data_IF_416466496267
#
_entry.id   IF_416466496267
#
_cell.length_a   1.000
_cell.length_b   1.000
_cell.length_c   1.000
_cell.angle_alpha   90.00
_cell.angle_beta   90.00
_cell.angle_gamma   90.00
#
_symmetry.space_group_name_H-M   'P 1'
#
loop_
_entity.id
_entity.type
_entity.pdbx_description
1 polymer ?
#
# COMPACT_ATOMS: atom_id res chain seq x y z
N UNK A 1 -26.39 6.74 -3.89
CA UNK A 1 -26.33 7.70 -4.53
C UNK A 1 -26.71 8.33 -5.60
N UNK A 2 -26.64 9.78 -6.10
CA UNK A 2 -27.66 10.07 -7.11
C UNK A 2 -26.81 9.23 -8.34
N UNK A 3 -27.83 8.80 -8.78
CA UNK A 3 -27.77 8.25 -10.52
C UNK A 3 -27.77 9.34 -11.35
N UNK A 4 -28.51 10.36 -10.69
CA UNK A 4 -28.81 10.97 -12.12
C UNK A 4 -27.45 12.25 -12.81
N UNK A 5 -26.22 11.79 -12.69
CA UNK A 5 -25.21 12.17 -13.77
C UNK A 5 -25.17 11.51 -14.64
N UNK A 6 -25.35 12.12 -15.78
CA UNK A 6 -24.29 10.97 -17.19
C UNK A 6 -23.44 9.84 -16.93
N UNK A 7 -22.41 10.38 -15.89
CA UNK A 7 -21.08 9.37 -15.40
C UNK A 7 -21.62 8.36 -14.71
N UNK A 8 -22.76 8.93 -13.71
CA UNK A 8 -23.51 7.46 -12.93
C UNK A 8 -24.44 7.10 -13.91
N UNK A 9 -25.30 7.37 -14.39
CA UNK A 9 -26.00 6.57 -14.93
C UNK A 9 -25.27 5.26 -16.61
N UNK A 10 -23.84 5.86 -16.36
CA UNK A 10 -23.15 4.86 -17.55
C UNK A 10 -22.39 4.05 -16.59
N UNK A 11 -22.81 3.80 -15.20
CA UNK A 11 -22.36 3.08 -13.98
C UNK A 11 -21.27 3.25 -13.33
N UNK A 12 -20.48 4.68 -13.42
CA UNK A 12 -19.31 4.19 -13.14
C UNK A 12 -19.02 4.89 -11.96
N UNK A 13 -18.19 3.47 -11.16
CA UNK A 13 -17.45 4.02 -9.95
C UNK A 13 -16.35 3.86 -9.27
N UNK A 14 -16.26 3.74 -8.02
CA UNK A 14 -14.51 3.70 -7.62
C UNK A 14 -14.26 2.39 -7.79
N UNK A 15 -13.49 1.55 -8.14
CA UNK A 15 -12.95 -0.13 -8.90
C UNK A 15 -13.80 -0.63 -10.34
N UNK A 16 -14.46 0.70 -10.75
CA UNK A 16 -14.64 0.36 -12.38
C UNK A 16 -13.27 0.09 -13.54
N UNK A 17 -13.29 -0.64 -14.18
CA UNK A 17 -12.36 -0.95 -15.15
C UNK A 17 -12.59 -0.07 -16.30
N UNK A 18 -11.65 0.13 -16.85
CA UNK A 18 -11.61 1.29 -18.68
C UNK A 18 -11.74 -0.26 -19.56
N UNK A 19 -12.42 0.09 -20.52
CA UNK A 19 -12.08 -1.03 -21.50
C UNK A 19 -10.93 -0.94 -22.16
N UNK A 20 -10.12 -1.54 -22.93
CA UNK A 20 -8.96 -1.81 -23.59
C UNK A 20 -9.57 -0.50 -24.84
N UNK A 21 -10.73 -0.93 -25.23
CA UNK A 21 -10.81 -0.53 -26.64
C UNK A 21 -11.17 1.22 -26.65
N UNK A 22 -11.44 1.84 -25.14
CA UNK A 22 -11.18 3.11 -24.73
C UNK A 22 -10.01 3.66 -24.31
N UNK A 23 -8.56 3.11 -23.96
CA UNK A 23 -7.41 3.77 -23.64
C UNK A 23 -7.36 4.15 -24.90
N UNK A 24 -7.17 4.56 -25.94
CA UNK A 24 -7.30 5.32 -26.99
C UNK A 24 -7.60 7.04 -26.90
N UNK A 25 -8.83 7.17 -26.28
CA UNK A 25 -9.47 8.11 -25.94
C UNK A 25 -8.76 8.66 -24.83
N UNK A 26 -7.67 8.29 -23.93
CA UNK A 26 -7.22 8.74 -22.88
C UNK A 26 -5.79 9.54 -23.51
N UNK A 27 -5.62 10.62 -22.71
CA UNK A 27 -4.36 11.56 -22.83
C UNK A 27 -3.08 10.56 -23.83
N UNK A 28 -2.20 11.34 -24.42
CA UNK A 28 -0.77 10.95 -24.93
C UNK A 28 0.24 10.57 -23.69
N UNK A 29 0.56 11.24 -23.43
CA UNK A 29 0.82 11.11 -21.75
C UNK A 29 0.88 9.61 -21.21
N UNK A 30 -0.41 9.36 -20.79
CA UNK A 30 -0.81 7.95 -20.49
C UNK A 30 -0.53 6.73 -21.54
N UNK A 31 -1.41 7.15 -23.02
CA UNK A 31 -1.49 5.93 -23.71
C UNK A 31 0.36 5.87 -24.38
N UNK A 32 1.25 6.34 -23.71
CA UNK A 32 2.62 6.10 -24.41
C UNK A 32 3.27 5.40 -23.16
N UNK A 33 3.31 5.42 -22.33
CA UNK A 33 3.29 4.37 -20.85
C UNK A 33 2.60 3.12 -21.24
N UNK A 34 1.40 3.03 -21.53
CA UNK A 34 0.53 1.85 -21.20
C UNK A 34 1.45 0.71 -22.13
N UNK A 35 1.83 -0.59 -21.28
CA UNK A 35 1.35 -2.08 -22.07
C UNK A 35 0.55 -2.62 -22.62
N UNK A 36 0.21 -3.06 -23.66
CA UNK A 36 -0.51 -3.58 -24.46
C UNK A 36 -1.51 -4.60 -23.40
N UNK A 37 -1.09 -4.90 -22.04
CA UNK A 37 -1.59 -6.11 -20.91
C UNK A 37 -1.97 -5.37 -20.37
N UNK A 38 -2.05 -3.88 -19.95
CA UNK A 38 -2.58 -2.93 -18.97
C UNK A 38 -3.91 -2.92 -18.85
N UNK A 39 -4.56 -2.66 -17.61
CA UNK A 39 -5.79 -2.07 -17.01
C UNK A 39 -5.67 -1.14 -16.13
N UNK A 40 -6.69 -0.74 -16.59
CA UNK A 40 -6.95 1.09 -15.69
C UNK A 40 -7.98 1.06 -14.49
N UNK A 41 -8.05 1.57 -13.58
CA UNK A 41 -8.89 1.17 -12.86
C UNK A 41 -9.29 2.55 -12.41
N UNK A 42 -10.70 2.84 -12.21
CA UNK A 42 -10.85 4.19 -11.36
C UNK A 42 -10.78 4.29 -9.91
N UNK A 43 -9.93 5.01 -9.70
CA UNK A 43 -9.59 4.99 -7.90
C UNK A 43 -10.19 6.49 -7.12
N UNK A 44 -10.47 7.18 -7.96
CA UNK A 44 -11.46 8.27 -7.00
C UNK A 44 -12.80 7.49 -6.35
N UNK A 45 -12.93 8.40 -5.80
CA UNK A 45 -14.24 8.05 -4.69
C UNK A 45 -15.98 7.95 -5.20
N UNK A 46 -16.50 7.41 -4.83
CA UNK A 46 -17.51 7.00 -5.91
C UNK A 46 -18.44 8.83 -6.04
N UNK A 47 -18.35 9.41 -5.19
CA UNK A 47 -19.21 10.70 -5.06
C UNK A 47 -18.62 11.28 -5.31
N UNK A 48 -16.80 11.51 -5.96
CA UNK A 48 -16.38 12.21 -6.67
C UNK A 48 -16.30 11.69 -7.98
N UNK A 49 -16.29 10.45 -8.38
CA UNK A 49 -16.38 10.19 -9.82
C UNK A 49 -18.03 10.79 -10.65
N UNK A 50 -19.28 10.56 -9.57
CA UNK A 50 -20.24 10.51 -9.98
C UNK A 50 -20.75 12.28 -9.40
N UNK A 51 -20.14 12.99 -9.33
CA UNK A 51 -20.30 14.91 -8.65
C UNK A 51 -21.06 15.64 -9.81
N UNK A 52 -22.18 16.02 -9.77
CA UNK A 52 -22.72 16.81 -10.54
C UNK A 52 -22.25 17.98 -11.13
N UNK A 53 -21.00 18.70 -10.39
CA UNK A 53 -20.59 19.18 -10.66
C UNK A 53 -19.11 19.34 -11.30
N UNK A 54 -18.91 19.37 -12.39
CA UNK A 54 -17.41 19.04 -12.91
C UNK A 54 -16.19 20.72 -12.83
N UNK A 55 -16.74 21.73 -12.17
CA UNK A 55 -16.33 22.98 -11.34
C UNK A 55 -15.43 22.42 -10.04
N UNK A 56 -16.54 22.07 -9.13
CA UNK A 56 -15.57 21.31 -7.99
C UNK A 56 -15.32 20.20 -8.52
N UNK A 57 -15.25 19.40 -8.80
CA UNK A 57 -15.00 18.22 -9.18
C UNK A 57 -14.52 17.86 -10.72
N UNK A 58 -13.02 18.43 -11.10
CA UNK A 58 -12.93 18.62 -12.71
C UNK A 58 -12.29 17.13 -12.92
N UNK A 59 -11.76 16.27 -11.95
CA UNK A 59 -10.89 15.11 -12.86
C UNK A 59 -10.88 13.55 -11.83
N UNK A 60 -10.75 13.21 -12.42
CA UNK A 60 -10.63 11.75 -11.50
C UNK A 60 -9.17 11.42 -11.87
N UNK A 61 -9.17 10.39 -10.77
CA UNK A 61 -7.37 9.71 -10.82
C UNK A 61 -7.87 8.21 -10.95
N UNK A 62 -7.09 8.12 -12.32
CA UNK A 62 -6.72 6.67 -12.75
C UNK A 62 -5.30 5.79 -12.07
N UNK A 63 -5.67 4.33 -12.44
CA UNK A 63 -4.89 3.57 -11.77
C UNK A 63 -4.36 2.41 -12.53
N UNK A 64 -3.17 2.82 -13.44
CA UNK A 64 -2.46 1.76 -14.12
C UNK A 64 -2.10 0.80 -13.59
N UNK A 65 -2.14 -0.59 -14.11
CA UNK A 65 -1.93 -1.99 -13.35
C UNK A 65 -1.74 -2.93 -14.48
N UNK A 66 -0.81 -3.91 -13.65
CA UNK A 66 -0.16 -4.77 -14.96
C UNK A 66 -0.85 -6.06 -14.63
N UNK A 67 -1.00 -7.37 -14.96
CA UNK A 67 -1.18 -8.71 -14.97
C UNK A 67 0.19 -9.45 -14.08
N UNK A 68 0.03 -10.15 -12.80
CA UNK A 68 0.96 -10.77 -12.13
C UNK A 68 0.77 -12.30 -12.08
N UNK A 69 1.96 -13.26 -12.30
CA UNK A 69 1.82 -14.30 -12.15
C UNK A 69 2.44 -14.83 -10.56
N UNK A 70 3.44 -13.96 -10.15
CA UNK A 70 4.21 -14.39 -8.82
C UNK A 70 3.45 -14.22 -7.60
N UNK A 71 3.16 -14.68 -6.60
CA UNK A 71 2.65 -14.38 -5.19
C UNK A 71 4.15 -14.30 -4.42
N UNK A 72 4.00 -13.20 -3.67
CA UNK A 72 5.06 -12.41 -2.52
C UNK A 72 4.13 -12.67 -1.36
N UNK A 73 4.78 -13.18 -0.11
CA UNK A 73 4.47 -12.32 1.15
C UNK A 73 4.50 -11.66 1.52
N UNK A 74 5.85 -10.97 1.14
CA UNK A 74 5.92 -9.10 1.23
C UNK A 74 5.46 -8.18 1.11
N UNK A 75 4.49 -8.57 0.05
CA UNK A 75 3.55 -8.10 -0.81
C UNK A 75 1.81 -7.62 -0.64
N UNK A 76 1.35 -8.93 0.19
CA UNK A 76 0.23 -8.99 0.53
C UNK A 76 -0.25 -8.11 1.32
N UNK A 77 -1.41 -7.42 1.40
CA UNK A 77 -2.02 -6.82 2.72
C UNK A 77 -1.64 -5.27 1.80
N UNK A 78 -0.66 -4.43 0.86
CA UNK A 78 -0.03 -3.42 0.60
C UNK A 78 1.13 -2.83 1.84
N UNK A 79 1.47 -3.74 1.82
CA UNK A 79 2.85 -3.54 2.62
C UNK A 79 4.17 -2.53 2.54
N UNK A 80 4.21 -3.08 1.16
CA UNK A 80 5.47 -2.02 0.49
C UNK A 80 4.20 -0.73 0.08
N UNK A 81 4.82 0.59 -0.21
CA UNK A 81 4.13 1.64 -0.53
C UNK A 81 4.98 2.05 -1.77
N UNK A 82 5.32 1.56 -2.37
CA UNK A 82 5.53 1.68 -3.64
C UNK A 82 5.03 0.77 -4.60
N UNK A 83 4.71 -0.37 -4.54
CA UNK A 83 3.82 -1.46 -4.95
C UNK A 83 2.46 -2.33 -4.33
N UNK A 84 1.80 -2.57 -5.03
CA UNK A 84 0.46 -3.23 -4.51
C UNK A 84 -0.13 -4.47 -5.22
N UNK A 85 -0.05 -5.28 -4.84
CA UNK A 85 -0.68 -6.78 -5.26
C UNK A 85 -2.27 -6.34 -4.97
N UNK A 86 -3.12 -6.70 -5.90
CA UNK A 86 -4.32 -7.04 -5.34
C UNK A 86 -5.02 -7.41 -6.65
N UNK A 87 -6.73 -7.81 -6.57
CA UNK A 87 -7.49 -9.13 -7.38
C UNK A 87 -7.97 -7.77 -7.98
N UNK A 88 -8.23 -8.20 -9.79
CA UNK A 88 -9.57 -8.02 -10.82
C UNK A 88 -10.24 -9.12 -10.81
N UNK A 89 -11.71 -8.84 -10.87
CA UNK A 89 -12.51 -10.09 -11.60
C UNK A 89 -12.71 -10.15 -13.07
N UNK A 90 -11.67 -10.09 -13.87
CA UNK A 90 -12.08 -10.42 -15.47
C UNK A 90 -13.05 -11.68 -15.56
N UNK A 91 -14.03 -11.99 -16.67
CA UNK A 91 -14.30 -12.59 -17.00
C UNK A 91 -15.02 -13.38 -16.11
N UNK A 92 -15.24 -13.32 -14.96
CA UNK A 92 -15.79 -14.13 -13.44
C UNK A 92 -14.57 -14.61 -13.07
N UNK A 93 -13.33 -14.36 -13.24
CA UNK A 93 -12.37 -15.32 -12.64
C UNK A 93 -11.44 -14.26 -11.80
N UNK A 94 -11.01 -14.24 -10.70
CA UNK A 94 -9.94 -13.75 -9.96
C UNK A 94 -8.65 -13.61 -10.26
N UNK A 95 -8.19 -12.76 -10.74
CA UNK A 95 -6.97 -12.46 -11.43
C UNK A 95 -6.17 -11.84 -10.74
N UNK A 96 -4.84 -11.92 -10.40
CA UNK A 96 -3.59 -11.09 -10.13
C UNK A 96 -3.28 -9.68 -10.70
N UNK A 97 -3.12 -8.70 -10.21
CA UNK A 97 -2.66 -7.18 -10.60
C UNK A 97 -1.30 -6.86 -9.91
N UNK A 98 -0.90 -6.24 -10.56
CA UNK A 98 0.89 -5.63 -9.35
C UNK A 98 0.17 -3.81 -10.24
N UNK A 99 0.18 -3.02 -9.17
CA UNK A 99 0.42 -1.69 -10.06
C UNK A 99 1.08 -1.06 -8.74
N UNK A 100 2.04 0.30 -9.29
CA UNK A 100 3.10 1.00 -8.91
C UNK A 100 2.63 2.17 -8.86
N UNK A 101 3.25 3.31 -6.89
CA UNK A 101 2.27 4.20 -6.78
C UNK A 101 2.60 5.17 -7.95
N UNK A 102 3.91 5.18 -8.79
CA UNK A 102 3.72 6.35 -9.67
C UNK A 102 2.68 6.09 -11.04
N UNK A 103 2.02 5.39 -11.36
CA UNK A 103 1.66 4.79 -12.47
C UNK A 103 -0.28 5.26 -12.33
N UNK A 104 0.08 6.60 -11.45
CA UNK A 104 -1.43 7.45 -11.43
C UNK A 104 -1.54 8.32 -12.14
N UNK A 105 -2.62 8.61 -12.78
CA UNK A 105 -3.11 10.06 -13.74
C UNK A 105 -4.47 10.72 -13.11
N UNK A 106 -4.47 11.77 -13.09
CA UNK A 106 -5.81 12.31 -13.52
C UNK A 106 -5.74 12.85 -14.34
N UNK A 107 -7.26 12.69 -15.11
CA UNK A 107 -8.19 13.15 -16.70
C UNK A 107 -8.73 14.07 -16.11
N UNK A 108 -9.54 14.43 -16.93
CA UNK A 108 -10.80 15.39 -17.42
C UNK A 108 -11.68 14.33 -16.79
N UNK A 109 -12.97 14.20 -15.94
CA UNK A 109 -13.63 13.30 -15.51
C UNK A 109 -14.66 13.71 -16.79
N UNK A 110 -15.22 14.24 -17.50
CA UNK A 110 -16.24 14.29 -18.66
C UNK A 110 -15.79 13.36 -19.50
N UNK A 111 -14.22 12.77 -19.60
CA UNK A 111 -14.01 11.88 -20.60
C UNK A 111 -14.79 10.28 -20.45
N UNK A 112 -15.51 9.95 -18.84
CA UNK A 112 -16.12 9.39 -18.38
C UNK A 112 -17.74 8.95 -19.14
N UNK A 113 -18.25 10.23 -19.67
CA UNK A 113 -19.14 10.72 -20.34
C UNK A 113 -19.77 9.52 -21.44
N UNK A 114 -18.42 9.70 -22.60
CA UNK A 114 -18.19 9.22 -23.19
C UNK A 114 -17.21 7.95 -23.87
N UNK A 115 -17.49 7.22 -22.44
CA UNK A 115 -17.34 5.93 -22.58
C UNK A 115 -18.07 5.24 -21.11
N UNK A 116 -18.02 4.07 -20.54
CA UNK A 116 -18.17 3.02 -19.78
C UNK A 116 -17.71 2.02 -19.39
N UNK A 117 -17.71 1.39 -18.53
CA UNK A 117 -16.98 0.58 -17.47
C UNK A 117 -17.33 -0.83 -18.11
N UNK A 118 -15.92 -1.27 -18.06
CA UNK A 118 -15.76 -2.82 -18.39
C UNK A 118 -16.64 -3.68 -18.04
N UNK A 119 -17.70 -4.28 -18.15
CA UNK A 119 -18.80 -5.30 -18.07
C UNK A 119 -18.16 -5.90 -17.39
N UNK A 120 -17.08 -6.95 -18.18
CA UNK A 120 -16.59 -8.42 -17.72
C UNK A 120 -15.73 -8.11 -16.29
N UNK A 121 -14.96 -6.88 -16.41
CA UNK A 121 -13.98 -6.31 -15.29
C UNK A 121 -14.11 -5.37 -14.64
N UNK A 122 -13.71 -6.24 -12.93
CA UNK A 122 -14.32 -4.92 -11.73
C UNK A 122 -13.61 -5.56 -10.86
N UNK A 123 -12.79 -4.54 -9.72
CA UNK A 123 -12.41 -4.93 -8.51
C UNK A 123 -13.49 -5.38 -7.13
N UNK A 124 -13.31 -6.37 -7.00
CA UNK A 124 -13.98 -6.73 -5.92
C UNK A 124 -14.05 -5.89 -4.69
N UNK A 125 -14.74 -5.84 -3.21
CA UNK A 125 -15.24 -4.98 -2.63
C UNK A 125 -13.83 -5.48 -1.61
N UNK A 126 -13.44 -6.34 -1.41
CA UNK A 126 -12.24 -6.47 -0.63
C UNK A 126 -10.57 -5.40 -1.49
N UNK A 127 -10.39 -6.06 -2.68
CA UNK A 127 -9.78 -4.79 -3.50
C UNK A 127 -9.83 -3.54 -3.39
N UNK A 128 -11.13 -3.20 -3.66
CA UNK A 128 -11.49 -1.79 -3.46
C UNK A 128 -11.19 -1.25 -1.74
N UNK A 129 -11.10 -2.17 -1.42
CA UNK A 129 -10.78 -1.62 0.54
C UNK A 129 -9.32 -1.21 0.70
N UNK A 130 -8.83 -2.43 -0.09
CA UNK A 130 -6.93 -2.59 0.30
C UNK A 130 -6.26 -1.59 -0.99
N UNK A 131 -7.32 -1.02 -1.71
CA UNK A 131 -6.81 -0.11 -2.90
C UNK A 131 -6.74 1.22 -2.25
N UNK A 132 -8.28 1.24 -1.40
CA UNK A 132 -8.21 3.08 -1.01
C UNK A 132 -7.05 3.17 0.62
N UNK A 133 -6.72 2.07 1.20
CA UNK A 133 -6.00 2.19 2.46
C UNK A 133 -4.88 2.09 1.75
N UNK A 134 -4.31 1.64 0.70
CA UNK A 134 -2.81 1.42 0.40
C UNK A 134 -2.60 2.67 -0.25
N UNK A 135 -3.45 3.47 -1.28
CA UNK A 135 -3.44 4.72 -1.51
C UNK A 135 -3.33 6.17 -0.18
N UNK A 136 -4.02 5.73 0.67
CA UNK A 136 -4.11 6.53 2.70
C UNK A 136 -2.79 6.31 2.87
N UNK A 137 -1.92 5.08 2.54
CA UNK A 137 -1.12 4.78 3.47
C UNK A 137 0.45 6.31 2.77
N UNK A 138 0.50 6.69 2.20
CA UNK A 138 1.49 7.64 1.61
C UNK A 138 1.07 8.75 2.00
N UNK A 139 0.00 9.43 2.53
CA UNK A 139 -0.04 10.36 3.36
C UNK A 139 -0.30 10.20 4.71
N UNK A 140 -0.95 9.48 5.10
CA UNK A 140 -0.46 8.46 6.56
C UNK A 140 1.52 8.42 7.31
N UNK A 141 2.38 8.93 6.05
CA UNK A 141 3.91 8.17 6.23
C UNK A 141 4.47 8.88 6.97
N UNK A 142 4.64 8.68 8.58
CA UNK A 142 5.12 9.05 9.42
C UNK A 142 6.84 8.29 9.56
N UNK A 143 8.04 9.65 9.34
CA UNK A 143 9.13 8.91 9.04
C UNK A 143 9.78 8.70 11.15
N UNK A 144 10.36 7.71 10.95
CA UNK A 144 11.30 7.63 12.24
C UNK A 144 12.65 8.16 12.19
N UNK A 145 13.09 8.66 13.23
CA UNK A 145 14.45 9.23 13.50
C UNK A 145 15.70 8.56 12.87
N UNK A 146 16.41 9.64 12.08
CA UNK A 146 17.15 8.81 11.37
C UNK A 146 18.36 7.81 12.31
N UNK A 147 18.42 8.56 13.39
CA UNK A 147 19.57 7.77 14.15
C UNK A 147 19.19 6.27 14.60
N UNK A 148 17.62 6.00 15.02
CA UNK A 148 17.02 5.39 14.97
C UNK A 148 17.20 4.19 13.52
N UNK A 149 16.89 4.60 12.58
CA UNK A 149 16.91 3.73 10.90
C UNK A 149 18.19 3.27 11.52
N UNK A 150 19.39 4.38 11.33
CA UNK A 150 20.81 3.91 11.35
C UNK A 150 21.02 2.53 11.97
N UNK A 151 20.22 2.39 13.23
CA UNK A 151 20.59 1.27 14.08
C UNK A 151 20.29 0.04 13.88
N UNK A 152 19.19 0.25 12.93
CA UNK A 152 18.74 -1.23 12.23
C UNK A 152 18.99 -1.57 10.46
N UNK A 153 20.07 -0.45 10.13
CA UNK A 153 20.88 -1.20 9.34
C UNK A 153 21.40 -1.90 9.07
N UNK A 154 22.24 -2.04 10.08
CA UNK A 154 23.24 -3.66 10.28
C UNK A 154 22.24 -4.97 9.76
N UNK A 155 20.86 -5.26 10.28
CA UNK A 155 19.64 -6.19 10.61
C UNK A 155 18.73 -6.13 9.41
N UNK A 156 19.24 -5.42 8.41
CA UNK A 156 17.97 -4.92 7.36
C UNK A 156 17.55 -5.60 6.71
N UNK A 157 18.68 -6.49 5.79
CA UNK A 157 18.46 -7.80 5.02
C UNK A 157 18.08 -9.08 5.55
N UNK A 158 17.79 -9.17 7.28
CA UNK A 158 17.22 -10.11 7.55
C UNK A 158 16.08 -10.19 8.14
N UNK A 159 15.28 -8.91 8.41
CA UNK A 159 14.36 -8.48 9.24
C UNK A 159 13.69 -8.39 6.72
N UNK A 160 14.24 -7.88 6.16
CA UNK A 160 13.59 -8.54 4.65
C UNK A 160 13.66 -9.79 4.12
N UNK A 161 14.45 -10.22 4.53
CA UNK A 161 14.26 -11.67 4.23
C UNK A 161 13.27 -13.06 5.01
N UNK A 162 13.32 -11.98 5.96
CA UNK A 162 12.06 -13.12 7.28
C UNK A 162 10.13 -12.69 6.55
N UNK A 163 10.07 -11.49 6.55
CA UNK A 163 8.69 -10.74 6.39
C UNK A 163 8.86 -11.29 5.04
N UNK A 164 9.45 -11.76 4.14
CA UNK A 164 9.21 -11.78 2.29
C UNK A 164 9.31 -13.06 2.69
N UNK A 165 9.65 -14.46 3.18
CA UNK A 165 9.44 -15.78 3.72
C UNK A 165 8.06 -16.39 4.36
N UNK A 166 8.16 -15.36 5.43
CA UNK A 166 7.04 -16.03 6.31
C UNK A 166 6.01 -14.77 7.17
N UNK A 167 6.02 -13.95 6.69
CA UNK A 167 5.13 -12.39 6.56
C UNK A 167 4.02 -12.68 6.31
N UNK A 168 3.52 -13.38 5.45
CA UNK A 168 2.36 -13.62 4.74
C UNK A 168 1.19 -12.96 4.93
N UNK A 169 0.64 -13.45 6.55
CA UNK A 169 -0.62 -13.29 7.05
C UNK A 169 -0.37 -12.20 7.79
N UNK A 170 0.54 -11.67 8.46
CA UNK A 170 0.68 -10.22 8.48
C UNK A 170 0.39 -8.92 7.86
N UNK A 171 -1.10 -8.69 8.18
CA UNK A 171 -0.97 -7.27 7.48
C UNK A 171 -0.20 -5.81 7.81
N UNK A 172 0.37 -5.64 8.46
CA UNK A 172 1.38 -4.65 9.64
C UNK A 172 2.39 -5.38 10.58
N UNK A 173 3.44 -4.40 10.52
CA UNK A 173 4.06 -4.12 11.09
C UNK A 173 3.82 -2.90 11.87
N UNK A 174 3.80 -2.38 13.20
CA UNK A 174 3.33 -1.63 14.15
C UNK A 174 4.62 -1.09 14.49
N UNK A 175 5.13 0.19 14.98
CA UNK A 175 6.63 0.26 15.83
C UNK A 175 6.14 1.68 16.57
N UNK A 176 6.44 1.33 17.78
CA UNK A 176 6.24 2.50 18.48
C UNK A 176 7.85 2.92 19.62
N UNK A 177 7.82 3.96 19.04
CA UNK A 177 9.45 4.11 19.53
C UNK A 177 9.48 5.83 20.76
N UNK A 178 9.82 5.65 21.98
CA UNK A 178 10.17 6.92 22.58
C UNK A 178 11.74 6.84 22.97
N UNK A 179 11.39 8.34 22.54
CA UNK A 179 11.15 9.63 22.07
C UNK A 179 10.75 9.18 20.32
N UNK A 180 9.54 9.76 19.88
CA UNK A 180 9.26 9.33 18.71
C UNK A 180 9.22 10.54 17.48
N UNK A 181 9.83 11.45 17.91
CA UNK A 181 9.91 13.23 17.23
C UNK A 181 11.37 13.70 16.82
N UNK A 182 12.69 12.72 17.75
CA UNK A 182 13.84 13.54 17.78
C UNK A 182 14.82 12.31 17.92
N UNK A 183 15.81 12.70 17.49
CA UNK A 183 16.98 12.12 17.71
C UNK A 183 17.73 11.96 18.85
N UNK A 184 17.65 10.72 19.39
CA UNK A 184 18.41 10.03 21.02
C UNK A 184 19.98 10.98 20.66
N UNK A 185 20.30 10.60 21.78
CA UNK A 185 22.14 10.76 21.51
C UNK A 185 22.91 9.18 21.39
N UNK A 186 23.85 9.48 21.07
CA UNK A 186 24.78 7.91 21.09
C UNK A 186 24.42 6.98 21.61
N UNK A 187 24.70 7.59 22.90
CA UNK A 187 24.75 6.82 24.53
C UNK A 187 23.18 5.95 24.86
N UNK A 188 22.34 6.78 24.39
CA UNK A 188 21.02 6.59 24.57
C UNK A 188 20.28 5.63 23.87
N UNK A 189 19.16 5.06 24.44
CA UNK A 189 18.46 4.04 23.65
C UNK A 189 17.21 4.20 23.68
N UNK A 190 17.14 4.11 22.33
CA UNK A 190 15.08 4.03 22.34
C UNK A 190 14.57 2.78 22.64
N UNK A 191 13.12 3.31 23.76
CA UNK A 191 12.75 2.15 24.01
C UNK A 191 11.20 1.83 22.74
N UNK A 192 11.59 0.95 22.51
CA UNK A 192 10.98 0.07 21.04
C UNK A 192 9.49 -1.01 21.48
N UNK A 193 8.02 -0.74 21.00
CA UNK A 193 7.40 -1.29 20.84
C UNK A 193 7.08 -2.29 18.94
N UNK A 194 7.08 -3.66 19.38
CA UNK A 194 6.95 -3.83 18.07
C UNK A 194 5.94 -4.71 17.87
N UNK A 195 4.75 -4.88 17.23
CA UNK A 195 3.79 -5.32 16.81
C UNK A 195 3.81 -5.85 15.60
N UNK A 196 3.13 -7.32 15.25
CA UNK A 196 2.95 -7.62 14.21
C UNK A 196 1.31 -7.87 14.05
N UNK A 197 0.57 -7.36 13.13
CA UNK A 197 -0.96 -6.91 13.19
C UNK A 197 -1.26 -7.92 12.41
N UNK A 198 -2.32 -8.93 12.47
CA UNK A 198 -3.35 -9.95 11.69
C UNK A 198 -4.66 -9.59 11.63
N UNK A 199 -4.91 -10.23 10.28
CA UNK A 199 -6.58 -9.98 9.96
C UNK A 199 -6.95 -11.03 10.89
N UNK A 200 -8.42 -10.33 11.62
CA UNK A 200 -9.33 -11.48 12.45
C UNK A 200 -9.65 -12.80 12.29
N UNK A 201 -9.92 -12.82 10.91
CA UNK A 201 -9.88 -14.02 10.39
C UNK A 201 -9.10 -15.24 10.37
N UNK A 202 -7.82 -14.33 9.97
CA UNK A 202 -6.73 -15.38 10.55
C UNK A 202 -6.17 -15.27 11.42
N UNK A 203 -5.99 -14.28 12.48
CA UNK A 203 -5.99 -14.27 13.84
C UNK A 203 -6.39 -15.38 14.66
N UNK A 204 -7.70 -15.76 14.46
CA UNK A 204 -8.05 -17.01 15.26
C UNK A 204 -7.87 -18.43 15.21
N UNK A 205 -7.02 -18.32 13.92
CA UNK A 205 -6.96 -19.82 13.78
C UNK A 205 -5.36 -20.08 14.23
N UNK A 206 -5.33 -20.71 15.46
CA UNK A 206 -4.31 -20.57 16.25
C UNK A 206 -2.83 -20.93 15.61
N UNK A 207 -2.90 -22.08 14.71
CA UNK A 207 -1.52 -22.05 14.11
C UNK A 207 -1.25 -20.99 13.01
N UNK A 208 -2.10 -20.19 12.82
CA UNK A 208 -1.16 -18.66 11.85
C UNK A 208 -1.05 -18.18 13.19
N UNK A 209 -1.50 -17.92 14.17
CA UNK A 209 -1.13 -16.89 14.86
C UNK A 209 0.18 -17.43 15.73
N UNK A 210 0.18 -18.67 16.02
CA UNK A 210 2.17 -19.29 16.54
C UNK A 210 3.08 -18.46 15.55
N UNK A 211 2.55 -18.96 14.04
CA UNK A 211 3.53 -18.53 13.00
C UNK A 211 3.97 -17.26 13.08
N UNK A 212 2.93 -16.10 13.07
CA UNK A 212 3.27 -14.92 13.34
C UNK A 212 3.99 -14.57 14.36
N UNK A 213 3.83 -15.32 15.39
CA UNK A 213 4.49 -14.98 16.54
C UNK A 213 6.41 -15.56 16.43
N UNK A 214 6.23 -16.16 16.06
CA UNK A 214 7.72 -16.97 15.56
C UNK A 214 8.06 -15.43 14.89
N UNK A 215 7.58 -15.02 13.80
CA UNK A 215 8.38 -14.06 13.17
C UNK A 215 8.56 -12.93 13.47
N UNK A 216 7.94 -12.16 14.91
CA UNK A 216 7.89 -11.42 15.81
C UNK A 216 8.81 -11.34 16.45
N UNK A 217 9.10 -12.88 16.57
CA UNK A 217 9.98 -12.81 17.92
C UNK A 217 11.64 -13.12 17.22
N UNK A 218 11.49 -13.48 15.72
CA UNK A 218 12.99 -13.68 15.71
C UNK A 218 13.13 -12.09 14.95
N UNK A 219 11.75 -10.97 14.68
CA UNK A 219 12.50 -10.15 14.09
C UNK A 219 13.10 -9.10 15.44
N UNK A 220 12.18 -9.31 17.25
CA UNK A 220 12.64 -8.61 18.19
C UNK A 220 14.34 -9.43 18.44
N UNK A 221 14.63 -10.35 18.74
CA UNK A 221 16.05 -11.04 18.27
C UNK A 221 17.21 -10.40 17.42
N UNK A 222 16.39 -9.55 16.21
CA UNK A 222 17.04 -8.51 15.66
C UNK A 222 17.10 -7.62 15.81
N UNK A 223 16.18 -6.89 16.67
CA UNK A 223 16.15 -6.11 17.22
C UNK A 223 17.34 -5.35 18.36
N UNK A 224 16.98 -6.58 19.40
CA UNK A 224 17.58 -6.41 20.68
C UNK A 224 19.02 -6.81 20.15
N UNK A 225 20.12 -6.91 19.04
CA UNK A 225 21.13 -6.98 19.02
C UNK A 225 21.66 -5.71 18.06
N UNK A 226 20.74 -4.72 18.20
CA UNK A 226 21.22 -3.50 17.53
C UNK A 226 21.44 -2.29 18.70
N UNK A 227 22.45 -2.40 18.91
CA UNK A 227 22.99 -0.91 19.98
C UNK A 227 22.19 0.00 19.96
N UNK A 228 21.77 0.70 21.14
CA UNK A 228 20.45 2.03 21.30
C UNK A 228 19.02 1.33 20.96
N UNK A 229 19.02 0.14 21.00
CA UNK A 229 17.44 -0.56 21.03
C UNK A 229 16.78 -1.12 22.31
N UNK A 230 16.27 -1.00 23.26
CA UNK A 230 15.66 -1.30 24.38
C UNK A 230 14.42 -1.68 23.57
N UNK A 231 14.26 -3.09 23.09
CA UNK A 231 12.80 -3.65 23.59
C UNK A 231 12.25 -4.11 24.48
N UNK A 232 10.87 -3.34 24.14
CA UNK A 232 10.09 -3.14 25.33
C UNK A 232 8.99 -4.20 25.20
N UNK A 233 8.37 -4.45 23.67
CA UNK A 233 7.07 -5.76 23.85
C UNK A 233 7.39 -6.37 22.39
N UNK A 234 7.08 -6.98 22.23
CA UNK A 234 7.18 -7.71 20.80
C UNK A 234 6.30 -9.04 21.00
N UNK A 235 5.12 -8.53 20.31
CA UNK A 235 3.89 -9.48 20.21
C UNK A 235 2.89 -9.36 18.58
N UNK A 236 2.24 -10.67 18.56
CA UNK A 236 1.25 -10.47 17.54
C UNK A 236 -0.39 -10.10 18.46
N UNK A 237 -0.70 -9.34 17.45
CA UNK A 237 -2.12 -8.47 17.97
C UNK A 237 -3.08 -9.23 16.98
N UNK A 238 -4.18 -9.18 17.17
CA UNK A 238 -5.64 -8.67 15.99
C UNK A 238 -6.33 -7.58 15.30
N UNK A 239 -6.39 -7.41 14.06
CA UNK A 239 -6.57 -5.82 13.71
C UNK A 239 -8.13 -5.28 14.60
N UNK A 240 -8.93 -6.27 15.27
CA UNK A 240 -9.12 -5.59 16.42
C UNK A 240 -8.95 -5.18 17.92
N UNK A 241 -7.82 -5.93 17.98
CA UNK A 241 -7.32 -4.72 19.35
C UNK A 241 -6.32 -3.63 19.11
N UNK A 242 -6.46 -3.36 17.58
CA UNK A 242 -5.41 -2.13 17.51
C UNK A 242 -6.46 -0.77 17.66
N UNK A 243 -5.89 0.00 18.62
CA UNK A 243 -6.97 1.15 18.74
C UNK A 243 -7.11 1.68 18.04
N UNK A 244 -7.48 3.20 18.17
CA UNK A 244 -7.52 4.78 17.63
C UNK A 244 -6.13 5.22 18.45
N UNK A 245 -5.77 4.95 19.80
CA UNK A 245 -4.77 5.81 19.99
C UNK A 245 -3.74 4.88 19.86
N UNK A 246 -3.53 3.84 19.38
CA UNK A 246 -2.46 2.89 18.87
C UNK A 246 -1.74 3.73 17.57
N UNK A 247 -2.52 4.09 16.86
CA UNK A 247 -2.46 4.86 15.82
C UNK A 247 -2.20 6.08 15.37
N UNK A 248 -2.43 6.78 16.68
CA UNK A 248 -1.37 8.12 17.08
C UNK A 248 -0.17 7.81 17.05
N UNK A 249 0.41 6.74 17.88
CA UNK A 249 2.01 6.64 18.24
C UNK A 249 2.69 5.59 17.90
N UNK A 250 2.00 4.50 17.34
CA UNK A 250 2.47 3.74 16.65
C UNK A 250 2.72 3.92 14.71
N UNK A 251 3.53 3.66 14.19
CA UNK A 251 4.11 4.24 13.31
C UNK A 251 4.07 2.88 12.45
N UNK A 252 3.12 2.38 11.12
CA UNK A 252 3.73 1.78 10.39
C UNK A 252 5.53 1.66 9.87
N UNK A 253 5.86 0.17 10.25
CA UNK A 253 7.36 -0.06 9.44
C UNK A 253 7.36 -0.98 8.31
N UNK A 254 8.05 -0.65 7.84
CA UNK A 254 8.43 -1.28 6.23
C UNK A 254 9.90 -1.02 5.60
N UNK A 255 10.31 -2.28 4.87
CA UNK A 255 11.62 -2.06 4.80
C UNK A 255 11.74 -1.34 4.02
N UNK A 256 11.44 -0.60 3.08
CA UNK A 256 11.71 0.46 2.44
C UNK A 256 12.14 1.80 3.24
N UNK A 257 11.89 1.61 4.86
CA UNK A 257 12.72 2.87 5.49
C UNK A 257 13.80 2.29 5.54
N UNK A 258 14.31 0.91 5.47
CA UNK A 258 15.64 0.67 5.49
C UNK A 258 16.83 1.21 3.98
N UNK A 259 15.60 0.93 3.06
CA UNK A 259 16.26 0.72 1.62
C UNK A 259 16.96 2.30 1.20
N UNK A 260 17.27 3.14 1.72
CA UNK A 260 17.88 4.45 1.56
C UNK A 260 19.53 4.52 1.72
N UNK A 261 20.26 4.00 0.89
CA UNK A 261 21.18 4.67 0.43
C UNK A 261 21.99 3.91 -1.18
N UNK A 262 22.14 3.98 -2.68
CA UNK A 262 22.80 4.01 -3.02
C UNK A 262 22.47 4.39 -4.37
N UNK A 263 22.02 5.41 -4.57
CA UNK A 263 22.39 6.16 -6.04
C UNK A 263 22.07 7.76 -6.39
N UNK A 264 23.23 7.92 -5.46
CA UNK A 264 24.21 9.50 -6.19
C UNK A 264 24.62 9.36 -7.14
N UNK A 265 24.26 9.16 -8.42
CA UNK A 265 24.56 9.63 -9.43
C UNK A 265 23.87 10.11 -10.79
N UNK A 266 22.90 11.82 -9.75
CA UNK A 266 22.74 13.09 -10.96
C UNK A 266 23.58 12.77 -11.62
N UNK A 267 22.99 12.24 -13.06
CA UNK A 267 23.51 12.98 -14.50
C UNK A 267 22.47 13.89 -14.98
N UNK A 268 23.39 15.23 -14.35
CA UNK A 268 22.42 16.11 -15.22
C UNK A 268 23.17 16.22 -17.12
N UNK A 269 22.27 16.66 -18.07
CA UNK A 269 23.02 16.48 -19.21
C UNK A 269 23.47 18.03 -19.50
N UNK A 270 24.47 18.00 -19.89
CA UNK A 270 24.93 19.34 -19.92
C UNK A 270 24.55 19.88 -21.51
N UNK A 271 24.02 20.97 -21.48
CA UNK A 271 23.36 21.63 -22.30
C UNK A 271 22.91 21.18 -23.72
#
# INVERSE_FOLDING_TARGET
MPIDTPIGRNGWRQGSVLRQADHAKLDENIRSSLRLDASIVVVSHDCDVTNGSYEKEPTVELFVVYPRTEKKGGRTFGKSPREIDFQIRVDGCDTSFIGHASDRYHIDRRILETITPDPQSHLPSESVSLLRSWLAQRYNRSAFPDVFLNRLEQVKDNIESILNREGAEISAILIGIEPDDVDVREDESYKVNLYAVMPVNLYKQASLRTKAQLVIDQLGKLFRKCGGIQLVDAEVRSENEVTLDDMRYLKRFTTDYLSNKKSSSVFFPST
#
